data_IF_317997614479
#
_entry.id   IF_317997614479
#
_cell.length_a   1.000
_cell.length_b   1.000
_cell.length_c   1.000
_cell.angle_alpha   90.00
_cell.angle_beta   90.00
_cell.angle_gamma   90.00
#
_symmetry.space_group_name_H-M   'P 1'
#
loop_
_entity.id
_entity.type
_entity.pdbx_description
1 polymer ?
#
# COMPACT_ATOMS: atom_id res chain seq x y z
N UNK A 1 -91.20 -41.34 24.16
CA UNK A 1 -90.67 -40.45 25.83
C UNK A 1 -89.38 -41.08 26.30
N UNK A 2 -89.11 -42.46 25.89
CA UNK A 2 -87.43 -42.82 26.53
C UNK A 2 -86.54 -42.64 25.47
N UNK A 3 -86.62 -42.51 24.31
CA UNK A 3 -85.91 -42.81 23.39
C UNK A 3 -84.72 -41.30 23.50
N UNK A 4 -85.71 -40.00 23.67
CA UNK A 4 -85.35 -38.24 24.21
C UNK A 4 -84.14 -38.78 25.27
N UNK A 5 -84.40 -39.18 26.48
CA UNK A 5 -83.74 -39.32 27.63
C UNK A 5 -82.43 -40.53 27.07
N UNK A 6 -82.44 -41.35 26.39
CA UNK A 6 -80.83 -42.00 26.27
C UNK A 6 -80.20 -40.83 25.52
N UNK A 7 -80.58 -39.93 24.71
CA UNK A 7 -80.11 -39.46 23.46
C UNK A 7 -79.28 -38.27 23.87
N UNK A 8 -80.18 -37.97 25.10
CA UNK A 8 -79.23 -36.72 26.15
C UNK A 8 -78.25 -37.23 27.05
N UNK A 9 -78.46 -38.54 27.43
CA UNK A 9 -77.02 -39.32 28.36
C UNK A 9 -76.33 -39.32 27.19
N UNK A 10 -76.07 -39.91 25.88
CA UNK A 10 -75.37 -40.29 25.15
C UNK A 10 -74.47 -38.89 24.57
N UNK A 11 -74.96 -37.42 24.44
CA UNK A 11 -74.42 -36.27 23.88
C UNK A 11 -73.93 -35.69 24.90
N UNK A 12 -74.44 -36.25 26.40
CA UNK A 12 -73.87 -35.76 27.35
C UNK A 12 -72.28 -36.48 27.94
N UNK A 13 -72.46 -37.60 27.61
CA UNK A 13 -70.93 -38.64 27.79
C UNK A 13 -70.13 -38.21 25.84
N UNK A 14 -70.55 -37.52 25.21
CA UNK A 14 -69.64 -37.35 24.05
C UNK A 14 -69.07 -35.85 24.23
N UNK A 15 -70.09 -34.71 24.97
CA UNK A 15 -69.35 -33.96 25.19
C UNK A 15 -68.35 -34.15 26.60
N UNK A 16 -68.48 -35.23 27.68
CA UNK A 16 -67.15 -35.19 28.29
C UNK A 16 -66.02 -36.05 27.73
N UNK A 17 -66.15 -36.86 26.79
CA UNK A 17 -65.12 -37.24 26.19
C UNK A 17 -64.38 -36.28 25.18
N UNK A 18 -65.06 -35.34 24.72
CA UNK A 18 -64.11 -34.37 24.10
C UNK A 18 -63.83 -33.33 24.93
N UNK A 19 -64.65 -33.46 26.17
CA UNK A 19 -63.39 -32.65 27.07
C UNK A 19 -62.45 -33.34 27.65
N UNK A 20 -62.38 -33.93 28.00
CA UNK A 20 -61.04 -34.93 28.00
C UNK A 20 -59.99 -35.34 27.28
N UNK A 21 -60.47 -35.10 26.08
CA UNK A 21 -59.57 -35.14 24.80
C UNK A 21 -59.21 -33.67 24.55
N UNK A 22 -59.94 -32.65 24.91
CA UNK A 22 -59.62 -31.72 24.85
C UNK A 22 -58.37 -30.77 25.67
N UNK A 23 -58.43 -31.75 26.99
CA UNK A 23 -57.75 -31.33 28.07
C UNK A 23 -56.10 -32.12 28.17
N UNK A 24 -56.77 -33.59 27.61
CA UNK A 24 -55.18 -33.76 27.25
C UNK A 24 -54.91 -33.38 26.10
N UNK A 25 -55.40 -32.88 25.33
CA UNK A 25 -54.58 -31.92 24.39
C UNK A 25 -53.99 -30.82 24.74
N UNK A 26 -54.63 -29.96 25.45
CA UNK A 26 -54.21 -28.63 26.29
C UNK A 26 -52.12 -29.29 26.95
N UNK A 27 -53.06 -29.94 27.74
CA UNK A 27 -51.74 -30.76 28.80
C UNK A 27 -50.27 -30.93 27.55
N UNK A 28 -50.51 -31.66 26.65
CA UNK A 28 -49.61 -32.51 25.53
C UNK A 28 -48.93 -31.06 24.87
N UNK A 29 -49.86 -29.81 24.84
CA UNK A 29 -49.27 -28.69 24.17
C UNK A 29 -48.58 -27.60 25.17
N UNK A 30 -49.32 -27.84 26.58
CA UNK A 30 -48.09 -27.58 27.37
C UNK A 30 -47.05 -27.63 27.70
N UNK A 31 -46.56 -29.17 27.63
CA UNK A 31 -45.43 -29.57 27.80
C UNK A 31 -44.36 -29.57 26.21
N UNK A 32 -44.98 -29.90 25.39
CA UNK A 32 -44.57 -29.21 24.00
C UNK A 32 -43.79 -28.15 23.80
N UNK A 33 -44.64 -26.70 24.33
CA UNK A 33 -44.35 -25.76 24.56
C UNK A 33 -43.21 -25.53 25.05
N UNK A 34 -43.42 -25.97 26.88
CA UNK A 34 -41.95 -26.30 27.54
C UNK A 34 -40.63 -26.69 26.94
N UNK A 35 -40.93 -27.62 26.09
CA UNK A 35 -39.51 -28.65 25.73
C UNK A 35 -39.01 -27.90 24.52
N UNK A 36 -39.94 -27.21 23.78
CA UNK A 36 -39.48 -25.68 22.80
C UNK A 36 -38.51 -24.65 23.47
N UNK A 37 -39.00 -24.00 24.99
CA UNK A 37 -38.36 -23.44 25.12
C UNK A 37 -36.87 -23.47 25.62
N UNK A 38 -37.21 -24.99 26.52
CA UNK A 38 -35.60 -25.68 26.78
C UNK A 38 -34.85 -25.74 25.60
N UNK A 39 -35.58 -26.45 24.52
CA UNK A 39 -34.58 -26.71 23.65
C UNK A 39 -33.80 -25.32 22.59
N UNK A 40 -34.58 -23.83 22.96
CA UNK A 40 -34.20 -23.26 21.98
C UNK A 40 -33.19 -22.01 23.79
N UNK A 41 -33.24 -22.34 24.38
CA UNK A 41 -32.11 -21.48 25.71
C UNK A 41 -31.07 -22.30 25.35
N UNK A 42 -31.48 -24.29 25.28
CA UNK A 42 -29.88 -24.72 24.74
C UNK A 42 -29.27 -24.44 23.86
N UNK A 43 -29.97 -24.21 22.68
CA UNK A 43 -29.48 -23.64 21.19
C UNK A 43 -28.95 -22.20 21.83
N UNK A 44 -29.78 -21.65 22.60
CA UNK A 44 -28.78 -20.15 22.82
C UNK A 44 -27.58 -20.42 23.69
N UNK A 45 -27.38 -20.87 24.42
CA UNK A 45 -26.43 -21.47 25.48
C UNK A 45 -25.31 -21.73 23.84
N UNK A 46 -25.37 -22.95 23.15
CA UNK A 46 -24.41 -23.41 22.49
C UNK A 46 -23.69 -22.11 21.78
N UNK A 47 -24.98 -21.51 20.81
CA UNK A 47 -24.32 -20.94 19.85
C UNK A 47 -23.48 -19.18 20.97
N UNK A 48 -23.96 -19.03 22.03
CA UNK A 48 -23.13 -17.90 22.54
C UNK A 48 -21.88 -18.38 23.10
N UNK A 49 -21.53 -19.79 23.50
CA UNK A 49 -20.02 -20.49 23.68
C UNK A 49 -19.32 -20.19 22.12
N UNK A 50 -19.92 -20.92 21.36
CA UNK A 50 -19.45 -20.72 19.70
C UNK A 50 -18.55 -19.68 19.42
N UNK A 51 -20.07 -18.67 19.76
CA UNK A 51 -19.26 -16.72 19.36
C UNK A 51 -18.26 -16.79 20.36
N UNK A 52 -18.55 -16.91 21.37
CA UNK A 52 -17.26 -16.62 22.22
C UNK A 52 -16.03 -17.21 21.67
N UNK A 53 -16.06 -18.56 21.39
CA UNK A 53 -14.21 -19.09 21.36
C UNK A 53 -14.18 -18.74 19.62
N UNK A 54 -15.29 -18.44 18.70
CA UNK A 54 -14.57 -17.42 17.53
C UNK A 54 -14.44 -16.18 17.76
N UNK A 55 -14.74 -15.49 18.86
CA UNK A 55 -14.13 -13.75 19.08
C UNK A 55 -12.74 -14.36 19.38
N UNK A 56 -12.31 -14.77 20.53
CA UNK A 56 -11.53 -15.39 21.23
C UNK A 56 -10.15 -15.81 20.16
N UNK A 57 -10.41 -16.51 19.15
CA UNK A 57 -9.65 -17.01 18.54
C UNK A 57 -9.47 -16.03 16.98
N UNK A 58 -10.30 -14.55 17.09
CA UNK A 58 -10.57 -13.76 16.05
C UNK A 58 -9.30 -12.89 16.75
N UNK A 59 -9.24 -12.70 18.41
CA UNK A 59 -8.09 -11.60 18.53
C UNK A 59 -7.13 -12.62 18.63
N UNK A 60 -7.04 -13.92 19.03
CA UNK A 60 -5.32 -14.19 19.04
C UNK A 60 -5.47 -14.63 17.70
N UNK A 61 -5.62 -14.70 16.81
CA UNK A 61 -5.32 -14.30 15.53
C UNK A 61 -4.52 -12.86 14.63
N UNK A 62 -5.01 -11.64 15.27
CA UNK A 62 -5.46 -10.50 15.37
C UNK A 62 -3.58 -10.27 15.83
N UNK A 63 -3.73 -11.03 16.77
CA UNK A 63 -2.40 -10.76 18.12
C UNK A 63 -1.23 -10.93 17.34
N UNK A 64 -1.81 -11.95 16.60
CA UNK A 64 -0.40 -12.89 16.16
C UNK A 64 -0.04 -12.22 14.47
N UNK A 65 -0.80 -11.67 13.96
CA UNK A 65 -0.16 -11.13 13.05
C UNK A 65 0.40 -10.04 13.07
N UNK A 66 -0.06 -8.71 14.44
CA UNK A 66 0.60 -7.84 14.82
C UNK A 66 1.92 -8.30 15.21
N UNK A 67 1.97 -9.24 15.97
CA UNK A 67 3.29 -9.37 16.56
C UNK A 67 4.46 -9.98 15.45
N UNK A 68 3.56 -10.36 14.66
CA UNK A 68 4.97 -10.85 13.06
C UNK A 68 4.92 -9.46 11.82
N UNK A 69 3.99 -8.71 12.07
CA UNK A 69 3.85 -7.58 11.25
C UNK A 69 4.68 -6.47 12.07
N UNK A 70 5.14 -6.36 13.14
CA UNK A 70 5.48 -5.18 13.88
C UNK A 70 7.26 -4.59 13.82
N UNK A 71 7.92 -6.30 14.12
CA UNK A 71 9.14 -6.22 13.39
C UNK A 71 9.63 -5.53 12.39
N UNK A 72 8.91 -6.02 11.75
CA UNK A 72 8.71 -5.68 9.96
C UNK A 72 8.65 -4.35 9.74
N UNK A 73 7.25 -4.14 10.43
CA UNK A 73 7.56 -2.18 10.04
C UNK A 73 8.25 -1.34 10.94
N UNK A 74 8.90 -1.84 11.92
CA UNK A 74 10.11 -1.21 12.81
C UNK A 74 11.09 -0.67 11.48
N UNK A 75 11.76 -2.16 11.54
CA UNK A 75 13.06 -2.20 10.30
C UNK A 75 12.30 -1.51 8.96
N UNK A 76 11.40 -1.64 8.55
CA UNK A 76 11.10 -1.08 7.24
C UNK A 76 11.07 0.65 7.73
N UNK A 77 10.40 1.15 8.31
CA UNK A 77 10.93 2.52 9.02
C UNK A 77 11.99 2.92 9.23
N UNK A 78 12.73 2.00 10.04
CA UNK A 78 14.59 2.35 9.88
C UNK A 78 14.73 2.93 8.77
N UNK A 79 14.95 1.52 7.66
CA UNK A 79 15.69 1.63 6.59
C UNK A 79 15.31 2.99 5.86
N UNK A 80 13.98 3.04 5.40
CA UNK A 80 13.12 4.31 5.28
C UNK A 80 13.82 5.51 5.61
N UNK A 81 14.06 5.55 6.96
CA UNK A 81 14.77 6.95 7.53
C UNK A 81 16.16 7.18 7.72
N UNK A 82 17.13 6.12 7.70
CA UNK A 82 17.86 5.98 7.14
C UNK A 82 18.54 6.81 5.40
N UNK A 83 18.11 5.90 4.76
CA UNK A 83 17.81 6.34 3.45
C UNK A 83 17.52 7.96 2.90
N UNK A 84 16.50 8.19 3.41
CA UNK A 84 16.00 9.39 3.52
C UNK A 84 16.92 10.49 4.15
N UNK A 85 17.75 10.28 5.34
CA UNK A 85 18.58 11.06 6.03
C UNK A 85 19.68 11.23 5.26
N UNK A 86 20.38 10.23 4.19
CA UNK A 86 21.22 10.27 3.46
C UNK A 86 21.21 11.19 2.01
N UNK A 87 19.47 11.03 1.65
CA UNK A 87 19.41 11.82 0.40
C UNK A 87 19.03 12.80 0.48
N UNK A 88 18.65 13.50 1.71
CA UNK A 88 18.82 15.07 2.21
C UNK A 88 20.12 15.57 2.41
N UNK A 89 21.16 14.89 2.91
CA UNK A 89 22.45 15.08 3.77
C UNK A 89 23.66 15.07 2.05
N UNK A 90 22.73 14.67 0.78
CA UNK A 90 23.38 14.59 -0.21
C UNK A 90 22.85 15.71 -0.77
N UNK A 91 21.88 16.06 -1.08
CA UNK A 91 21.21 16.94 -1.94
C UNK A 91 21.55 18.28 -0.86
N UNK A 92 21.56 18.53 0.34
CA UNK A 92 21.60 19.90 1.33
C UNK A 92 23.19 19.89 1.18
N UNK A 93 24.31 19.17 0.53
CA UNK A 93 25.33 19.19 0.43
C UNK A 93 25.52 19.55 -1.36
N UNK A 94 25.05 18.79 -2.03
CA UNK A 94 25.10 19.75 -3.41
C UNK A 94 24.22 21.27 -3.56
N UNK A 95 22.97 21.44 -3.02
CA UNK A 95 22.75 22.85 -2.97
C UNK A 95 23.87 23.78 -2.85
N UNK A 96 24.85 23.48 -1.61
CA UNK A 96 25.29 24.28 -0.94
C UNK A 96 26.78 24.78 -1.92
N UNK A 97 27.15 24.02 -2.87
CA UNK A 97 28.04 23.97 -4.01
C UNK A 97 28.17 24.92 -5.14
N UNK A 98 28.68 25.65 -5.69
CA UNK A 98 28.70 26.87 -6.77
C UNK A 98 28.15 26.10 -7.91
N UNK A 99 27.55 27.14 -8.44
CA UNK A 99 27.33 26.84 -10.06
C UNK A 99 27.99 25.73 -10.89
N UNK A 100 29.41 26.04 -11.29
CA UNK A 100 30.22 25.61 -12.04
C UNK A 100 30.75 24.38 -11.47
N UNK A 101 30.53 24.00 -10.30
CA UNK A 101 30.59 22.87 -9.36
C UNK A 101 29.51 21.72 -9.92
N UNK A 102 28.33 22.11 -9.81
CA UNK A 102 26.76 21.53 -10.37
C UNK A 102 27.10 20.91 -11.78
N UNK A 103 27.39 22.32 -12.60
CA UNK A 103 27.49 22.28 -14.20
C UNK A 103 28.73 20.93 -14.43
N UNK A 104 29.55 20.73 -13.62
CA UNK A 104 31.06 19.46 -13.72
C UNK A 104 30.14 18.06 -13.65
N UNK A 105 29.24 17.69 -12.45
CA UNK A 105 28.25 17.04 -11.85
C UNK A 105 27.44 16.66 -13.17
N UNK A 106 26.56 17.19 -13.86
CA UNK A 106 25.73 16.99 -14.77
C UNK A 106 26.47 16.88 -15.92
N UNK A 107 27.68 17.38 -16.02
CA UNK A 107 28.77 17.56 -17.38
C UNK A 107 29.00 15.47 -17.35
N UNK A 108 29.35 15.36 -16.40
CA UNK A 108 29.96 14.13 -15.91
C UNK A 108 28.90 13.24 -16.08
N UNK A 109 27.79 13.14 -16.16
CA UNK A 109 26.61 12.48 -16.54
C UNK A 109 26.27 12.24 -18.03
N UNK A 110 26.41 13.67 -18.36
CA UNK A 110 26.51 13.55 -20.04
C UNK A 110 27.10 13.17 -20.69
N UNK A 111 28.68 12.80 -20.23
CA UNK A 111 29.41 11.89 -21.12
C UNK A 111 29.36 10.40 -20.66
N UNK A 112 28.76 10.09 -19.75
CA UNK A 112 28.11 8.42 -19.55
C UNK A 112 27.11 8.42 -20.95
N UNK A 113 26.43 8.84 -21.25
CA UNK A 113 24.93 8.98 -21.99
C UNK A 113 25.44 9.27 -23.12
N UNK A 114 27.08 9.71 -23.37
CA UNK A 114 27.53 9.70 -25.07
C UNK A 114 27.18 8.49 -25.68
N UNK A 115 27.88 7.19 -25.13
CA UNK A 115 27.54 5.78 -25.96
C UNK A 115 26.07 6.01 -26.82
N UNK A 116 25.20 6.66 -26.21
CA UNK A 116 23.66 6.04 -26.84
C UNK A 116 23.50 7.02 -27.83
N UNK A 117 23.50 8.56 -27.24
CA UNK A 117 23.47 9.90 -28.53
C UNK A 117 24.09 9.91 -29.60
N UNK A 118 25.22 9.09 -29.64
CA UNK A 118 25.89 9.43 -30.54
C UNK A 118 25.56 9.18 -31.98
N UNK A 119 25.97 9.81 -32.93
CA UNK A 119 25.15 9.80 -34.03
C UNK A 119 23.43 10.14 -34.15
N UNK A 120 22.94 10.40 -33.07
CA UNK A 120 21.48 10.82 -33.18
C UNK A 120 21.51 12.37 -33.03
N UNK A 121 20.08 12.68 -33.73
CA UNK A 121 20.13 14.47 -33.49
C UNK A 121 18.52 14.32 -32.51
N UNK A 122 19.16 15.04 -30.90
CA UNK A 122 18.55 15.02 -30.02
C UNK A 122 17.94 16.33 -29.37
N UNK A 123 16.57 16.48 -28.72
CA UNK A 123 16.21 17.68 -28.47
C UNK A 123 16.72 17.72 -26.41
N UNK A 124 17.16 19.02 -26.19
CA UNK A 124 17.05 18.91 -24.70
C UNK A 124 16.09 20.09 -24.13
N UNK A 125 15.64 19.41 -22.84
CA UNK A 125 15.07 20.20 -22.14
C UNK A 125 15.81 20.74 -20.68
N UNK A 126 15.78 21.81 -20.17
CA UNK A 126 16.64 22.28 -18.96
C UNK A 126 15.77 22.88 -18.00
N UNK A 127 15.96 22.89 -16.86
CA UNK A 127 15.67 23.49 -15.42
C UNK A 127 16.90 23.77 -14.37
N UNK A 128 17.02 25.35 -13.47
CA UNK A 128 18.19 25.75 -13.21
C UNK A 128 19.05 25.94 -13.21
N UNK A 129 19.74 25.70 -14.74
CA UNK A 129 20.71 26.43 -15.26
C UNK A 129 20.13 27.65 -16.58
N UNK A 130 21.28 28.04 -16.54
CA UNK A 130 21.23 29.50 -17.44
C UNK A 130 21.51 28.75 -18.60
N UNK A 131 20.51 29.27 -19.65
CA UNK A 131 20.81 28.93 -21.07
C UNK A 131 21.83 28.59 -22.57
N UNK A 132 22.43 29.41 -21.46
CA UNK A 132 23.93 30.20 -22.54
C UNK A 132 24.87 28.31 -22.07
N UNK A 133 24.61 28.67 -20.79
CA UNK A 133 25.93 27.37 -20.02
C UNK A 133 25.27 26.00 -20.70
N UNK A 134 24.07 25.75 -20.36
CA UNK A 134 23.12 24.02 -21.53
C UNK A 134 24.24 24.27 -22.31
N UNK A 135 23.45 25.65 -23.49
CA UNK A 135 24.16 25.14 -24.65
C UNK A 135 25.95 25.23 -25.11
N UNK A 136 25.99 25.36 -24.38
CA UNK A 136 28.04 25.46 -24.42
C UNK A 136 28.46 24.08 -23.73
N UNK A 137 27.40 23.48 -22.39
CA UNK A 137 28.07 21.89 -22.06
C UNK A 137 27.61 21.53 -23.05
N UNK A 138 26.27 21.19 -24.15
CA UNK A 138 26.03 20.34 -25.11
C UNK A 138 27.14 20.39 -25.91
N UNK A 139 27.36 21.51 -26.03
CA UNK A 139 28.12 21.82 -28.01
C UNK A 139 29.74 21.10 -27.72
N UNK A 140 29.95 21.38 -26.21
CA UNK A 140 31.33 20.61 -26.16
C UNK A 140 30.79 19.12 -25.91
N UNK A 141 30.26 18.59 -25.03
CA UNK A 141 30.04 17.10 -25.02
C UNK A 141 30.03 16.28 -26.16
N UNK A 142 28.57 17.08 -27.72
CA UNK A 142 27.98 15.94 -28.58
C UNK A 142 27.89 16.64 -29.61
N UNK A 143 28.89 18.30 -29.75
CA UNK A 143 28.66 19.03 -30.98
C UNK A 143 27.63 19.36 -31.69
N UNK A 144 28.05 20.73 -32.47
CA UNK A 144 26.42 21.44 -32.70
C UNK A 144 25.42 21.19 -33.30
N UNK A 145 25.80 20.18 -34.19
CA UNK A 145 25.38 19.66 -35.48
C UNK A 145 23.77 18.32 -34.80
N UNK A 146 24.23 17.86 -33.78
CA UNK A 146 23.47 16.70 -33.14
C UNK A 146 22.43 17.36 -32.39
N UNK A 147 22.17 18.74 -32.17
CA UNK A 147 21.25 19.30 -31.32
C UNK A 147 19.99 19.89 -32.03
N UNK A 148 18.93 19.15 -32.03
CA UNK A 148 17.97 19.70 -32.15
C UNK A 148 17.40 21.38 -32.09
N UNK A 149 17.10 21.26 -30.70
CA UNK A 149 16.18 21.96 -29.93
C UNK A 149 16.95 21.90 -28.40
N UNK A 150 16.45 23.12 -27.98
CA UNK A 150 17.25 23.18 -26.41
C UNK A 150 15.56 24.73 -25.72
N UNK A 151 14.83 23.54 -24.98
CA UNK A 151 13.96 24.52 -24.38
C UNK A 151 14.19 24.20 -22.98
N UNK A 152 13.99 25.78 -22.25
CA UNK A 152 13.47 26.05 -20.96
C UNK A 152 11.96 25.46 -20.61
N UNK A 153 12.27 24.61 -19.19
CA UNK A 153 11.23 23.91 -18.55
C UNK A 153 10.92 24.78 -17.64
N UNK A 154 10.29 25.80 -17.27
CA UNK A 154 9.82 26.02 -15.99
C UNK A 154 9.17 25.11 -15.25
N UNK A 155 9.79 24.90 -14.08
CA UNK A 155 9.58 24.67 -13.06
C UNK A 155 7.82 23.97 -12.59
N UNK A 156 7.43 23.08 -12.82
CA UNK A 156 5.62 23.04 -12.90
C UNK A 156 5.26 21.29 -11.84
N UNK A 157 5.02 22.31 -11.17
CA UNK A 157 5.35 20.95 -9.61
C UNK A 157 6.29 20.21 -9.11
N UNK A 158 6.09 19.04 -8.98
CA UNK A 158 7.02 18.09 -8.14
C UNK A 158 8.07 17.31 -8.58
N UNK A 159 7.88 17.19 -10.10
CA UNK A 159 8.58 16.37 -11.12
C UNK A 159 9.66 16.55 -11.93
N UNK A 160 9.98 17.76 -11.69
CA UNK A 160 11.05 18.73 -12.11
C UNK A 160 12.52 19.05 -11.31
N UNK A 161 13.47 17.76 -11.12
CA UNK A 161 14.64 18.84 -10.77
C UNK A 161 15.47 19.20 -11.32
N UNK A 162 16.16 19.87 -10.66
CA UNK A 162 17.87 21.05 -12.05
C UNK A 162 18.32 19.68 -12.22
N UNK A 163 18.79 19.97 -13.88
CA UNK A 163 19.11 19.24 -14.92
C UNK A 163 18.77 19.34 -16.12
N UNK A 164 19.18 18.30 -16.62
CA UNK A 164 18.83 17.99 -18.15
C UNK A 164 18.07 17.06 -18.36
N UNK A 165 17.43 17.19 -19.67
CA UNK A 165 16.76 16.21 -20.34
C UNK A 165 16.94 15.66 -21.53
N UNK A 166 17.20 15.00 -22.25
CA UNK A 166 17.75 14.85 -23.32
C UNK A 166 17.15 13.71 -24.02
N UNK A 167 16.13 13.97 -25.23
CA UNK A 167 15.25 12.68 -25.74
C UNK A 167 15.90 12.80 -27.64
N UNK A 168 16.07 11.64 -27.91
CA UNK A 168 16.26 11.47 -28.99
C UNK A 168 15.15 12.16 -30.32
N UNK A 169 15.40 12.55 -31.05
CA UNK A 169 14.16 12.48 -32.57
C UNK A 169 13.05 11.40 -32.33
N UNK A 170 13.80 10.09 -32.63
CA UNK A 170 12.94 9.12 -32.80
C UNK A 170 12.53 9.06 -31.63
N UNK A 171 12.26 9.52 -30.47
CA UNK A 171 11.84 9.21 -28.55
C UNK A 171 12.25 7.37 -28.55
N UNK A 172 13.12 7.13 -29.19
CA UNK A 172 13.87 5.92 -28.45
C UNK A 172 15.01 6.15 -27.35
N UNK A 173 15.12 6.81 -27.39
CA UNK A 173 16.14 7.32 -26.09
C UNK A 173 16.18 8.61 -25.19
N UNK A 174 15.75 8.05 -24.12
CA UNK A 174 15.74 9.52 -23.08
C UNK A 174 16.70 9.19 -21.93
N UNK A 175 17.58 10.41 -21.77
CA UNK A 175 18.89 10.07 -20.95
C UNK A 175 17.95 11.49 -19.52
N UNK A 176 18.16 11.13 -18.81
CA UNK A 176 18.52 11.97 -17.51
C UNK A 176 19.41 12.40 -16.70
N UNK A 177 19.91 14.04 -16.93
CA UNK A 177 21.46 14.01 -16.33
C UNK A 177 20.72 15.06 -15.35
N UNK A 178 19.82 15.06 -14.52
CA UNK A 178 20.05 15.68 -13.38
C UNK A 178 20.36 15.58 -11.78
N UNK A 179 20.15 16.28 -11.14
CA UNK A 179 21.18 16.08 -9.41
C UNK A 179 19.86 14.76 -9.10
N UNK A 180 18.78 14.84 -9.16
CA UNK A 180 18.07 13.92 -9.13
C UNK A 180 18.69 12.48 -9.24
N UNK A 181 19.21 12.11 -10.46
CA UNK A 181 19.49 10.88 -11.30
C UNK A 181 20.94 10.49 -10.50
N UNK A 182 22.12 11.76 -10.13
CA UNK A 182 22.74 11.26 -9.41
C UNK A 182 22.83 11.14 -7.77
N UNK A 183 22.17 11.87 -7.43
CA UNK A 183 21.66 11.07 -6.00
C UNK A 183 21.45 9.64 -6.12
N UNK A 184 20.08 9.26 -7.00
CA UNK A 184 19.77 7.87 -7.02
C UNK A 184 20.99 7.12 -7.67
N UNK A 185 21.96 7.87 -8.46
CA UNK A 185 23.27 6.47 -8.98
C UNK A 185 24.42 6.37 -7.24
N UNK A 186 24.85 7.59 -6.87
CA UNK A 186 25.53 7.19 -5.38
C UNK A 186 24.31 6.25 -4.79
N UNK A 187 23.26 6.87 -4.26
CA UNK A 187 22.71 5.82 -3.51
C UNK A 187 22.51 4.48 -3.97
N UNK A 188 22.63 3.96 -5.30
CA UNK A 188 22.46 2.79 -5.57
C UNK A 188 23.17 1.36 -5.83
N UNK A 189 24.43 2.46 -5.88
CA UNK A 189 26.07 1.72 -6.27
C UNK A 189 26.68 1.81 -4.67
N UNK A 190 26.05 2.76 -3.87
CA UNK A 190 27.27 3.06 -2.97
C UNK A 190 26.25 2.63 -1.47
N UNK A 191 24.88 2.16 -1.65
CA UNK A 191 23.98 1.73 -0.41
C UNK A 191 24.66 0.83 1.38
N UNK A 192 25.36 0.06 0.52
CA UNK A 192 26.28 -0.45 1.55
C UNK A 192 27.26 -0.15 2.48
N UNK A 193 27.93 0.82 1.53
CA UNK A 193 29.22 0.82 2.29
C UNK A 193 28.60 2.52 3.42
N UNK A 194 27.53 3.34 2.55
CA UNK A 194 27.04 4.35 3.07
C UNK A 194 26.26 4.03 4.52
N UNK A 195 25.22 2.73 4.49
CA UNK A 195 24.82 2.29 5.55
C UNK A 195 26.02 2.29 6.48
N UNK A 196 26.64 0.96 6.17
CA UNK A 196 27.84 0.44 6.77
C UNK A 196 28.45 1.93 8.15
N UNK A 197 28.99 2.55 7.65
CA UNK A 197 30.05 3.55 8.07
C UNK A 197 29.31 4.87 8.66
N UNK A 198 27.74 5.16 8.16
CA UNK A 198 27.51 5.94 8.83
C UNK A 198 26.42 5.59 10.12
N UNK A 199 25.98 4.20 9.77
CA UNK A 199 25.12 3.48 10.63
C UNK A 199 25.42 2.37 11.77
N UNK A 200 26.80 2.18 11.40
CA UNK A 200 27.52 1.35 12.63
C UNK A 200 27.48 -0.31 11.48
N UNK A 201 26.84 -0.07 10.40
CA UNK A 201 26.84 -1.66 9.98
C UNK A 201 25.47 -2.34 10.68
N UNK A 202 24.91 -1.70 11.07
CA UNK A 202 23.34 -2.56 11.63
C UNK A 202 22.19 -3.40 10.52
N UNK A 203 22.97 -3.47 9.35
CA UNK A 203 22.69 -4.36 8.91
C UNK A 203 22.96 -5.49 9.04
N UNK A 204 22.75 -6.32 10.17
CA UNK A 204 23.10 -7.61 10.31
C UNK A 204 22.19 -8.80 9.33
N UNK A 205 22.71 -9.20 8.60
CA UNK A 205 21.79 -9.79 7.79
C UNK A 205 20.97 -10.47 8.23
#
# INVERSE_FOLDING_TARGET
>A
MKEFRSTEILDKEIQEDARRKAEKLLKRADIDGQRIIDETEDRIKEVEAEKKNQYAERVKNYGNNLEASLPLEKERFLVSFQNQTIIDAIKAYISALSEKQREQLVEKLLIQYKPFLNNKKFSAQYTGFSGTIVQTLLEKNFGKKMIAEITERKKTGADFEEGLYIETEDKTVMCRATIAELVHSIIDTNRFELANTLFSGRFEQ
#
